data_IF_911553564984
#
_entry.id   IF_911553564984
#
_cell.length_a   1.000
_cell.length_b   1.000
_cell.length_c   1.000
_cell.angle_alpha   90.00
_cell.angle_beta   90.00
_cell.angle_gamma   90.00
#
_symmetry.space_group_name_H-M   'P 1'
#
loop_
_entity.id
_entity.type
_entity.pdbx_description
1 polymer ?
#
# COMPACT_ATOMS: atom_id res chain seq x y z
N UNK A 1 -21.19 -53.28 16.92
CA UNK A 1 -21.92 -52.35 17.77
C UNK A 1 -20.63 -51.63 18.44
N UNK A 2 -19.94 -50.18 17.59
CA UNK A 2 -18.47 -50.19 17.76
C UNK A 2 -18.22 -48.69 16.94
N UNK A 3 -19.10 -48.06 16.46
CA UNK A 3 -18.93 -47.18 15.34
C UNK A 3 -19.27 -45.29 16.07
N UNK A 4 -20.06 -45.53 17.23
CA UNK A 4 -20.54 -44.18 17.89
C UNK A 4 -19.55 -43.61 18.76
N UNK A 5 -18.19 -43.72 19.09
CA UNK A 5 -17.47 -42.92 19.47
C UNK A 5 -16.63 -41.65 18.76
N UNK A 6 -16.35 -41.59 17.47
CA UNK A 6 -15.71 -40.94 16.98
C UNK A 6 -15.83 -39.89 16.70
N UNK A 7 -17.29 -39.47 16.90
CA UNK A 7 -17.78 -37.86 16.85
C UNK A 7 -17.52 -36.78 18.00
N UNK A 8 -17.36 -37.32 18.75
CA UNK A 8 -16.53 -36.71 19.60
C UNK A 8 -15.00 -36.09 20.40
N UNK A 9 -14.51 -36.93 19.46
CA UNK A 9 -12.79 -36.89 19.02
C UNK A 9 -12.89 -35.98 17.66
N UNK A 10 -13.99 -36.16 16.90
CA UNK A 10 -13.44 -35.21 15.98
C UNK A 10 -13.89 -33.79 16.36
N UNK A 11 -14.58 -33.36 16.87
CA UNK A 11 -14.84 -32.23 17.29
C UNK A 11 -14.45 -31.49 18.80
N UNK A 12 -13.74 -32.14 19.54
CA UNK A 12 -12.39 -32.21 20.42
C UNK A 12 -11.48 -31.93 19.41
N UNK A 13 -10.44 -32.63 18.29
CA UNK A 13 -9.60 -32.57 17.67
C UNK A 13 -10.10 -30.89 16.75
N UNK A 14 -10.94 -30.94 16.15
CA UNK A 14 -11.20 -29.12 15.29
C UNK A 14 -11.74 -28.26 16.61
N UNK A 15 -11.54 -28.30 17.90
CA UNK A 15 -11.91 -27.48 18.82
C UNK A 15 -10.01 -26.85 18.89
N UNK A 16 -9.39 -27.82 19.10
CA UNK A 16 -7.87 -27.31 19.42
C UNK A 16 -6.98 -26.84 18.25
N UNK A 17 -7.84 -27.78 17.42
CA UNK A 17 -7.18 -27.18 15.72
C UNK A 17 -7.16 -25.84 15.31
N UNK A 18 -8.67 -25.78 15.82
CA UNK A 18 -8.95 -23.72 15.17
C UNK A 18 -8.45 -22.57 15.39
N UNK A 19 -7.76 -22.86 16.98
CA UNK A 19 -6.91 -21.34 17.07
C UNK A 19 -6.07 -21.35 16.50
N UNK A 20 -4.88 -22.42 16.33
CA UNK A 20 -3.86 -22.75 15.61
C UNK A 20 -3.83 -22.33 14.00
N UNK A 21 -5.12 -22.81 13.58
CA UNK A 21 -5.05 -22.01 12.25
C UNK A 21 -5.98 -21.05 11.97
N UNK A 22 -6.76 -20.35 12.75
CA UNK A 22 -6.70 -18.89 13.10
C UNK A 22 -5.43 -18.31 13.01
N UNK A 23 -4.56 -18.38 13.95
CA UNK A 23 -3.16 -17.62 13.79
C UNK A 23 -2.68 -17.87 13.13
N UNK A 24 -2.34 -18.98 11.93
CA UNK A 24 -1.49 -19.26 10.68
C UNK A 24 -1.75 -18.33 9.51
N UNK A 25 -2.93 -18.68 9.94
CA UNK A 25 -4.23 -17.33 9.01
C UNK A 25 -3.94 -15.66 8.95
N UNK A 26 -3.40 -15.33 10.40
CA UNK A 26 -3.55 -13.99 10.45
C UNK A 26 -2.04 -12.92 10.05
N UNK A 27 -1.13 -14.06 10.16
CA UNK A 27 0.19 -13.83 9.83
C UNK A 27 0.80 -13.89 8.25
N UNK A 28 -0.20 -14.43 7.48
CA UNK A 28 0.01 -14.34 6.06
C UNK A 28 -0.42 -13.32 5.29
N UNK A 29 -0.79 -12.37 6.18
CA UNK A 29 -1.65 -11.68 5.27
C UNK A 29 -0.74 -10.21 5.74
N UNK A 30 0.47 -9.77 6.08
CA UNK A 30 0.91 -9.17 6.15
C UNK A 30 1.66 -8.18 5.06
N UNK A 31 1.81 -8.92 4.17
CA UNK A 31 2.76 -8.19 2.59
C UNK A 31 1.86 -8.21 1.75
N UNK A 32 0.81 -9.10 1.04
CA UNK A 32 0.03 -9.35 -0.10
C UNK A 32 -0.75 -8.18 -0.11
N UNK A 33 -1.86 -7.79 1.04
CA UNK A 33 -2.87 -7.38 1.18
C UNK A 33 -2.39 -5.86 1.12
N UNK A 34 -1.41 -5.33 1.40
CA UNK A 34 -0.87 -3.93 1.51
C UNK A 34 -0.76 -3.56 0.20
N UNK A 35 0.40 -4.36 -0.84
CA UNK A 35 1.06 -4.50 -1.98
C UNK A 35 -0.35 -4.43 -2.74
N UNK A 36 -1.36 -4.79 -2.83
CA UNK A 36 -2.63 -5.03 -3.49
C UNK A 36 -3.38 -3.99 -3.60
N UNK A 37 -3.66 -3.06 -2.25
CA UNK A 37 -4.39 -2.90 -2.18
C UNK A 37 -3.84 -1.21 -2.68
N UNK A 38 -2.56 -0.69 -2.86
CA UNK A 38 -1.69 -0.15 -3.41
C UNK A 38 -1.67 0.28 -5.18
N UNK A 39 -1.62 -1.49 -5.53
CA UNK A 39 -1.60 -1.68 -6.46
C UNK A 39 -2.74 -0.80 -7.40
N UNK A 40 -4.53 -1.61 -6.27
CA UNK A 40 -5.45 -0.98 -7.10
C UNK A 40 -6.03 0.43 -7.13
N UNK A 41 -5.58 1.64 -5.80
CA UNK A 41 -5.42 2.77 -5.97
C UNK A 41 -4.55 3.32 -7.35
N UNK A 42 -3.47 2.74 -7.32
CA UNK A 42 -2.42 3.46 -8.29
C UNK A 42 -3.21 3.21 -10.00
N UNK A 43 -4.07 2.43 -10.20
CA UNK A 43 -4.39 1.34 -10.96
C UNK A 43 -5.60 2.92 -11.18
N UNK A 44 -6.32 2.85 -10.57
CA UNK A 44 -7.64 4.41 -10.44
C UNK A 44 -6.60 5.88 -10.56
N UNK A 45 -5.80 5.94 -9.83
CA UNK A 45 -4.89 7.46 -10.14
C UNK A 45 -4.53 7.45 -11.78
N UNK A 46 -4.15 6.01 -12.34
CA UNK A 46 -3.40 6.45 -13.71
C UNK A 46 -4.53 6.30 -15.10
N UNK A 47 -5.78 5.56 -14.66
CA UNK A 47 -7.12 5.99 -15.35
C UNK A 47 -7.56 6.94 -15.14
N UNK A 48 -7.55 8.12 -13.93
CA UNK A 48 -7.65 9.47 -13.84
C UNK A 48 -7.19 10.41 -14.37
N UNK A 49 -5.89 10.17 -14.55
CA UNK A 49 -4.34 10.82 -15.19
C UNK A 49 -4.68 10.70 -16.91
N UNK A 50 -5.45 9.52 -16.97
CA UNK A 50 -5.89 9.30 -18.68
C UNK A 50 -6.84 10.01 -18.73
N UNK A 51 -7.83 10.05 -18.05
CA UNK A 51 -9.17 11.14 -18.29
C UNK A 51 -9.29 12.33 -18.66
N UNK A 52 -7.99 12.59 -18.43
CA UNK A 52 -7.79 14.47 -17.96
C UNK A 52 -6.66 14.71 -19.39
N UNK A 53 -6.17 13.65 -20.21
CA UNK A 53 -5.55 13.51 -21.14
C UNK A 53 -4.20 13.83 -20.84
N UNK A 54 -3.46 12.76 -20.13
CA UNK A 54 -1.98 12.91 -19.30
C UNK A 54 -1.40 12.82 -20.18
N UNK A 55 -1.29 11.75 -21.09
CA UNK A 55 -0.87 11.32 -22.33
C UNK A 55 0.01 11.76 -23.05
N UNK A 56 -1.28 13.01 -23.63
CA UNK A 56 -0.54 14.52 -24.36
C UNK A 56 0.26 15.56 -23.47
N UNK A 57 -0.56 15.76 -22.28
CA UNK A 57 -0.40 17.03 -21.68
C UNK A 57 0.61 16.86 -20.63
N UNK A 58 0.92 15.65 -20.08
CA UNK A 58 2.06 15.83 -18.81
C UNK A 58 2.53 14.26 -19.58
N UNK A 59 2.96 14.01 -20.60
CA UNK A 59 3.48 12.54 -21.01
C UNK A 59 4.70 11.70 -20.35
N UNK A 60 5.50 12.77 -19.89
CA UNK A 60 6.86 11.41 -19.15
C UNK A 60 6.58 11.24 -17.86
N UNK A 61 5.67 12.50 -16.83
CA UNK A 61 5.21 11.48 -15.37
C UNK A 61 3.76 10.22 -16.07
N UNK A 62 2.98 10.57 -17.08
CA UNK A 62 1.85 9.51 -17.35
C UNK A 62 2.70 8.29 -17.41
N UNK A 63 3.85 8.05 -18.87
CA UNK A 63 4.59 6.79 -19.11
C UNK A 63 5.14 6.77 -18.06
N UNK A 64 6.01 7.39 -17.16
CA UNK A 64 6.48 6.84 -15.77
C UNK A 64 5.56 6.43 -15.01
N UNK A 65 4.49 6.84 -14.42
CA UNK A 65 3.48 5.89 -13.72
C UNK A 65 3.17 4.57 -14.26
N UNK A 66 2.88 4.53 -15.92
CA UNK A 66 2.71 3.53 -16.28
C UNK A 66 3.55 2.39 -16.04
N UNK A 67 4.61 2.76 -16.30
CA UNK A 67 5.78 1.76 -16.57
C UNK A 67 6.10 1.15 -14.97
N UNK A 68 6.09 2.02 -13.93
CA UNK A 68 6.39 2.10 -12.63
C UNK A 68 5.09 1.13 -12.56
N UNK A 69 3.94 0.97 -12.51
CA UNK A 69 2.95 0.26 -12.24
C UNK A 69 3.27 -0.97 -12.78
N UNK A 70 3.55 -0.91 -14.38
CA UNK A 70 3.88 -2.31 -14.73
C UNK A 70 4.81 -3.32 -14.07
N UNK A 71 5.54 -2.00 -13.76
CA UNK A 71 6.64 -2.96 -12.86
C UNK A 71 6.55 -3.53 -11.38
N UNK A 72 5.61 -2.85 -10.76
CA UNK A 72 5.21 -3.12 -9.82
C UNK A 72 4.23 -4.40 -9.75
N UNK A 73 4.04 -4.45 -10.66
CA UNK A 73 2.83 -5.88 -10.99
C UNK A 73 3.47 -7.32 -11.05
N UNK A 74 4.88 -6.81 -11.95
CA UNK A 74 5.84 -8.26 -11.98
C UNK A 74 6.51 -8.41 -10.63
N UNK A 75 6.59 -7.57 -9.48
CA UNK A 75 7.40 -7.89 -8.51
C UNK A 75 6.21 -8.77 -7.76
N UNK A 76 5.18 -8.03 -7.65
CA UNK A 76 3.93 -8.58 -6.99
C UNK A 76 3.31 -9.78 -7.32
N UNK A 77 4.08 -10.28 -8.58
CA UNK A 77 4.03 -11.77 -9.29
C UNK A 77 4.80 -12.96 -8.99
N UNK A 78 6.23 -12.30 -8.10
CA UNK A 78 7.39 -12.84 -7.55
C UNK A 78 7.21 -12.88 -6.40
N UNK A 79 6.14 -12.53 -5.23
CA UNK A 79 5.76 -12.16 -4.42
C UNK A 79 6.74 -11.49 -3.82
N UNK A 80 7.30 -10.76 -4.04
CA UNK A 80 8.45 -9.65 -3.61
C UNK A 80 7.76 -8.18 -3.25
N UNK A 81 6.39 -8.75 -2.40
CA UNK A 81 5.61 -7.11 -1.83
C UNK A 81 6.42 -5.98 -1.71
N UNK A 82 7.27 -6.28 -1.01
CA UNK A 82 7.73 -4.90 -0.58
C UNK A 82 8.52 -4.21 -1.72
N UNK A 83 9.22 -4.65 -2.85
CA UNK A 83 9.61 -4.01 -4.26
C UNK A 83 8.15 -3.91 -4.96
N UNK A 84 7.22 -4.15 -4.97
CA UNK A 84 5.74 -4.39 -5.58
C UNK A 84 5.40 -2.76 -5.25
N UNK A 85 5.26 -2.45 -3.54
CA UNK A 85 4.66 -1.65 -3.04
C UNK A 85 5.75 -0.22 -3.10
N UNK A 86 6.85 -0.30 -2.90
CA UNK A 86 7.44 0.58 -3.19
C UNK A 86 7.50 1.39 -5.07
N UNK A 87 7.24 0.22 -5.90
CA UNK A 87 7.12 0.82 -7.33
C UNK A 87 5.69 1.12 -7.27
N UNK A 88 4.61 0.95 -6.49
CA UNK A 88 3.62 1.15 -7.17
C UNK A 88 2.99 2.48 -6.40
N UNK A 89 3.95 2.95 -5.00
CA UNK A 89 3.53 4.17 -4.89
C UNK A 89 4.56 5.12 -5.40
N UNK A 90 5.43 4.64 -5.84
CA UNK A 90 6.41 5.81 -7.12
C UNK A 90 5.25 6.14 -8.08
N UNK A 91 4.51 5.00 -8.80
CA UNK A 91 3.76 5.27 -9.59
C UNK A 91 2.77 6.11 -9.67
N UNK A 92 2.43 5.77 -8.17
CA UNK A 92 0.63 6.95 -7.68
C UNK A 92 1.52 8.32 -7.72
N UNK A 93 2.70 8.73 -7.45
CA UNK A 93 3.19 9.73 -7.13
C UNK A 93 2.81 10.29 -8.63
N UNK A 94 3.84 9.55 -9.33
CA UNK A 94 3.91 9.71 -10.81
C UNK A 94 2.32 10.05 -11.33
N UNK A 95 1.30 9.35 -11.12
CA UNK A 95 0.18 9.36 -11.87
C UNK A 95 -0.62 10.68 -11.43
N UNK A 96 -0.50 11.54 -10.22
CA UNK A 96 -0.98 12.48 -9.51
C UNK A 96 -0.37 13.43 -9.90
N UNK A 97 0.79 13.35 -10.24
CA UNK A 97 2.26 14.67 -11.06
C UNK A 97 1.39 14.91 -12.10
N UNK A 98 1.28 13.68 -13.14
CA UNK A 98 1.25 13.70 -14.52
C UNK A 98 -0.79 14.23 -14.94
N UNK A 99 -1.34 14.16 -13.90
CA UNK A 99 -2.99 14.50 -13.52
C UNK A 99 -2.88 16.03 -13.37
N UNK A 100 -1.86 16.74 -12.63
CA UNK A 100 -1.92 18.13 -12.01
C UNK A 100 -1.19 18.90 -13.04
N UNK A 101 0.00 18.45 -13.98
CA UNK A 101 0.43 18.69 -15.36
C UNK A 101 -0.57 18.94 -16.22
N UNK A 102 -1.37 17.81 -16.63
CA UNK A 102 -2.00 17.59 -17.16
C UNK A 102 -2.89 19.32 -17.23
N UNK A 103 -3.81 19.35 -16.47
CA UNK A 103 -4.81 20.02 -15.84
C UNK A 103 -4.45 21.34 -15.79
N UNK A 104 -3.00 21.61 -15.20
CA UNK A 104 -2.10 23.08 -15.77
C UNK A 104 -1.97 23.57 -16.91
N UNK A 105 -1.52 22.32 -17.75
CA UNK A 105 -1.18 22.77 -19.29
C UNK A 105 -1.73 23.75 -19.90
N UNK A 106 -1.03 25.13 -20.57
CA UNK A 106 -1.87 26.35 -20.88
C UNK A 106 -2.34 25.76 -22.58
N UNK A 107 -1.69 24.88 -23.19
CA UNK A 107 -2.14 24.41 -24.68
C UNK A 107 -3.29 23.55 -24.50
N UNK A 108 -4.08 23.46 -23.20
CA UNK A 108 -4.91 22.70 -23.42
C UNK A 108 -6.14 23.09 -23.16
N UNK A 109 -6.63 24.04 -22.99
CA UNK A 109 -7.69 24.63 -22.81
C UNK A 109 -8.35 24.61 -22.06
N UNK A 110 -9.31 25.66 -21.65
CA UNK A 110 -10.51 24.86 -20.78
C UNK A 110 -11.49 23.78 -21.50
N UNK A 111 -11.43 22.66 -20.52
CA UNK A 111 -12.16 21.15 -20.50
C UNK A 111 -13.08 21.93 -19.19
N UNK A 112 -14.39 21.25 -19.54
CA UNK A 112 -15.12 21.47 -18.46
C UNK A 112 -14.48 19.40 -17.92
N UNK A 113 -13.81 19.06 -17.17
CA UNK A 113 -13.99 17.94 -16.60
C UNK A 113 -14.09 18.39 -14.93
N UNK A 114 -15.20 17.26 -14.46
CA UNK A 114 -15.74 17.60 -12.78
C UNK A 114 -14.60 16.53 -12.06
N UNK A 115 -13.94 17.02 -11.60
CA UNK A 115 -12.75 16.40 -11.01
C UNK A 115 -13.41 15.92 -9.80
N UNK A 116 -13.43 14.89 -9.51
CA UNK A 116 -14.78 14.54 -8.27
C UNK A 116 -12.89 14.50 -7.52
N UNK A 117 -13.41 15.27 -5.74
CA UNK A 117 -12.14 15.30 -5.14
C UNK A 117 -11.48 14.58 -4.97
N UNK A 118 -9.99 14.48 -5.33
CA UNK A 118 -8.88 13.57 -4.13
C UNK A 118 -9.40 13.33 -2.98
N UNK A 119 -9.98 12.23 -2.49
CA UNK A 119 -9.74 11.49 -1.33
C UNK A 119 -8.23 12.50 -0.43
N UNK A 120 -8.38 13.08 -0.13
CA UNK A 120 -7.31 13.71 1.03
C UNK A 120 -7.04 12.54 1.77
N UNK A 121 -5.32 12.31 1.15
CA UNK A 121 -5.31 10.98 2.21
C UNK A 121 -5.04 11.86 3.72
N UNK A 122 -6.00 11.24 4.45
CA UNK A 122 -5.48 11.22 6.13
C UNK A 122 -4.21 10.95 6.85
N UNK A 123 -3.52 11.89 6.68
CA UNK A 123 -2.09 11.46 7.13
C UNK A 123 -2.45 11.48 8.80
N UNK A 124 -2.95 9.93 9.05
CA UNK A 124 -3.10 9.69 10.27
C UNK A 124 -1.99 9.50 10.93
N UNK A 125 -1.50 10.09 11.88
CA UNK A 125 -0.94 10.43 13.22
C UNK A 125 -0.49 9.17 13.29
N UNK A 126 0.51 8.58 13.00
CA UNK A 126 1.39 7.99 13.74
C UNK A 126 2.45 9.20 14.75
N UNK A 127 1.62 9.37 16.11
CA UNK A 127 2.53 9.83 17.09
C UNK A 127 3.06 8.85 17.46
N UNK A 128 4.38 8.70 17.79
CA UNK A 128 5.27 7.80 17.71
C UNK A 128 5.51 8.36 19.49
N UNK A 129 4.63 8.17 20.29
CA UNK A 129 4.71 8.49 21.73
C UNK A 129 5.95 6.98 22.22
N UNK A 130 6.89 6.98 22.05
CA UNK A 130 8.02 6.45 22.26
C UNK A 130 9.08 7.67 23.53
N UNK A 131 8.28 7.09 24.64
CA UNK A 131 8.28 7.32 26.18
C UNK A 131 9.23 6.40 26.65
N UNK A 132 10.66 6.77 26.43
CA UNK A 132 11.84 5.11 26.38
C UNK A 132 12.26 6.70 27.48
N UNK A 133 12.11 6.22 28.88
CA UNK A 133 12.76 6.41 30.10
C UNK A 133 13.78 5.68 30.22
N UNK A 134 15.13 5.81 30.23
CA UNK A 134 16.62 5.29 30.26
C UNK A 134 17.44 6.41 30.61
N UNK A 135 17.47 5.95 32.37
CA UNK A 135 18.92 7.10 33.14
C UNK A 135 20.15 5.70 32.52
N UNK A 136 21.32 6.95 31.73
CA UNK A 136 22.47 6.56 32.75
C UNK A 136 23.56 7.68 32.34
N UNK A 137 23.73 8.10 33.81
CA UNK A 137 25.49 8.31 34.73
C UNK A 137 26.11 8.77 33.60
N UNK A 138 26.37 10.32 33.28
CA UNK A 138 27.83 10.59 32.87
C UNK A 138 28.25 11.18 34.08
N UNK A 139 29.09 11.16 35.03
CA UNK A 139 30.26 11.50 35.87
C UNK A 139 30.60 12.59 35.38
N UNK A 140 30.23 13.58 36.17
CA UNK A 140 31.24 15.25 36.04
C UNK A 140 32.86 15.00 36.03
N UNK A 141 33.68 15.49 35.30
CA UNK A 141 34.99 15.74 35.36
C UNK A 141 35.96 15.04 35.47
N UNK A 142 36.68 15.20 33.87
CA UNK A 142 38.30 15.25 33.98
C UNK A 142 38.53 16.46 32.92
N UNK A 143 38.32 18.04 33.02
CA UNK A 143 39.13 18.82 32.44
C UNK A 143 40.19 19.49 34.08
N UNK A 144 41.28 19.18 33.08
CA UNK A 144 42.92 19.72 34.06
C UNK A 144 42.68 20.85 35.19
#
# INVERSE_FOLDING_TARGET
MRALTLLPTLVSRLALVAPIVGMAVGLAACGPISSTLVLNDTATAIEGAGAVGAEKWARFEYVSAVEYYRKAREEEAYSDFQAALDMAREAQKFAELSRLRALSNPKRGALPIAVDPVPESTDDESTDDSSDDDDDNTPPGSHL
#
